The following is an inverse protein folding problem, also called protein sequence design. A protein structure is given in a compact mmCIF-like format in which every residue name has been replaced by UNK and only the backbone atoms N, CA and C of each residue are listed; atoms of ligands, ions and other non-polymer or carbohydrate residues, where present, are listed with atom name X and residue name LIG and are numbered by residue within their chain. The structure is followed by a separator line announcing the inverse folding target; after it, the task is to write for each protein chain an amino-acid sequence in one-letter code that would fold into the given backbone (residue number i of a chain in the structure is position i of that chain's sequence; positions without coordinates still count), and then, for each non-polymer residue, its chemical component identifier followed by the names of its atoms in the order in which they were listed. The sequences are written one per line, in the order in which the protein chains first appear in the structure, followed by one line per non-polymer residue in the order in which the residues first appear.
data_IF_042625033929
#
_entry.id   IF_042625033929
#
_cell.length_a   1.000
_cell.length_b   1.000
_cell.length_c   1.000
_cell.angle_alpha   90.00
_cell.angle_beta   90.00
_cell.angle_gamma   90.00
#
_symmetry.space_group_name_H-M   'P 1'
#
loop_
_entity.id
_entity.type
_entity.pdbx_description
1 polymer ?
#
# COMPACT_ATOMS: atom_id res chain seq x y z
N UNK A 1 -21.07 12.04 -0.52
CA UNK A 1 -19.84 11.80 -0.51
C UNK A 1 -19.10 12.96 0.44
N UNK A 2 -18.52 12.62 1.60
CA UNK A 2 -17.83 13.97 1.95
C UNK A 2 -16.62 14.47 1.37
N UNK A 3 -16.31 15.48 0.78
CA UNK A 3 -15.15 15.96 0.04
C UNK A 3 -13.98 15.83 0.96
N UNK A 4 -14.12 15.70 1.94
CA UNK A 4 -12.84 15.35 3.12
C UNK A 4 -12.53 14.32 2.55
N UNK A 5 -12.83 12.93 2.30
CA UNK A 5 -12.35 11.45 2.58
C UNK A 5 -12.00 11.52 0.92
N UNK A 6 -11.73 12.71 -0.21
CA UNK A 6 -10.91 12.47 -1.66
C UNK A 6 -9.37 12.35 -1.06
N UNK A 7 -8.39 11.99 -1.02
CA UNK A 7 -6.95 11.84 -1.13
C UNK A 7 -6.59 13.19 -1.95
N UNK A 8 -5.89 13.84 -1.01
CA UNK A 8 -5.41 15.59 -2.09
C UNK A 8 -3.95 15.03 -2.29
N UNK A 9 -3.80 14.40 -1.86
CA UNK A 9 -2.03 14.07 -2.13
C UNK A 9 -1.77 12.13 -2.33
N UNK A 10 -0.82 11.79 -3.17
CA UNK A 10 -0.22 10.66 -3.31
C UNK A 10 1.34 10.74 -3.00
N UNK A 11 1.94 9.26 -1.94
CA UNK A 11 2.63 8.90 -1.54
C UNK A 11 3.26 7.86 -2.18
N UNK A 12 4.34 7.49 -2.76
CA UNK A 12 5.07 6.40 -3.30
C UNK A 12 5.90 5.86 -2.12
N UNK A 13 5.39 4.80 -1.87
CA UNK A 13 6.77 4.11 -0.77
C UNK A 13 7.61 2.98 -1.99
N UNK A 14 8.94 3.56 -1.76
CA UNK A 14 9.89 2.95 -3.09
C UNK A 14 11.40 2.74 -2.24
N UNK A 15 11.76 1.74 -2.47
CA UNK A 15 12.77 0.82 -1.88
C UNK A 15 13.19 -0.36 -2.51
N UNK A 16 14.43 -0.95 -1.79
CA UNK A 16 14.74 -2.30 -2.29
C UNK A 16 14.19 -3.31 -2.49
N UNK A 17 13.89 -3.97 -3.00
CA UNK A 17 13.11 -5.90 -2.31
C UNK A 17 13.06 -6.26 -1.57
N UNK A 18 12.25 -6.48 -0.58
CA UNK A 18 12.06 -7.23 0.63
C UNK A 18 12.23 -6.09 2.26
N UNK A 19 12.31 -5.03 1.22
CA UNK A 19 12.77 -3.72 2.59
C UNK A 19 10.94 -3.23 3.43
N UNK A 20 9.86 -4.30 3.00
CA UNK A 20 8.62 -3.80 3.98
C UNK A 20 8.04 -2.80 3.09
N UNK A 21 7.92 -2.60 2.23
CA UNK A 21 6.76 -1.55 1.76
C UNK A 21 5.60 -1.44 1.74
N UNK A 22 5.27 -2.63 1.68
CA UNK A 22 3.93 -3.29 1.50
C UNK A 22 3.22 -2.77 3.03
N UNK A 23 4.61 -3.48 3.72
CA UNK A 23 4.08 -3.88 5.74
C UNK A 23 3.93 -2.33 6.19
N UNK A 24 4.68 -1.46 5.23
CA UNK A 24 4.54 0.10 5.69
C UNK A 24 3.38 0.62 5.23
N UNK A 25 2.79 0.03 3.78
CA UNK A 25 1.60 0.95 3.96
C UNK A 25 0.61 0.12 4.56
N UNK A 26 0.23 -0.95 4.58
CA UNK A 26 -0.29 -1.86 5.67
C UNK A 26 -0.72 -1.40 6.69
N UNK A 27 1.05 -1.07 7.66
CA UNK A 27 0.95 -0.38 9.11
C UNK A 27 -0.03 1.51 9.10
N UNK A 28 0.34 1.89 8.03
CA UNK A 28 0.18 3.43 7.80
C UNK A 28 -1.88 3.19 7.48
N UNK A 29 -1.82 2.68 6.56
CA UNK A 29 -3.21 2.74 5.88
C UNK A 29 -4.30 1.66 6.17
N UNK A 30 -3.77 0.75 7.04
CA UNK A 30 -5.07 -0.22 7.57
C UNK A 30 -5.03 -1.76 6.37
N UNK A 31 -4.23 -1.16 4.88
CA UNK A 31 -5.34 -1.98 3.52
C UNK A 31 -3.83 -2.69 3.58
N UNK A 32 -4.24 -3.86 3.23
CA UNK A 32 -2.53 -4.91 2.23
C UNK A 32 -2.80 -4.23 0.73
N UNK A 33 -1.45 -3.62 0.36
CA UNK A 33 -1.65 -3.29 -1.17
C UNK A 33 -1.92 -3.87 -2.10
N UNK A 34 -0.74 -5.47 -2.06
CA UNK A 34 -1.06 -6.49 -2.92
C UNK A 34 -2.50 -7.32 -3.23
N UNK A 35 -3.00 -7.07 -4.54
CA UNK A 35 -4.96 -7.61 -4.58
C UNK A 35 -4.42 -8.77 -5.41
N UNK A 36 -3.78 -8.72 -6.11
CA UNK A 36 -3.22 -9.93 -7.62
C UNK A 36 -3.22 -11.16 -6.50
N UNK A 37 -3.22 -12.28 -7.30
CA UNK A 37 -3.18 -13.90 -6.89
C UNK A 37 -1.94 -13.96 -7.08
N UNK A 38 -1.05 -13.75 -7.88
CA UNK A 38 0.19 -13.83 -7.97
C UNK A 38 1.06 -13.21 -6.88
N UNK A 39 0.89 -12.09 -6.90
CA UNK A 39 2.03 -11.01 -5.38
C UNK A 39 1.51 -12.30 -4.18
N UNK A 40 0.14 -12.53 -3.79
CA UNK A 40 -0.05 -12.99 -2.98
C UNK A 40 0.67 -14.35 -2.55
N UNK A 41 0.72 -14.98 -3.60
CA UNK A 41 1.36 -16.22 -3.60
C UNK A 41 2.93 -16.58 -3.57
N UNK A 42 3.43 -15.30 -4.20
CA UNK A 42 4.66 -14.83 -4.14
C UNK A 42 5.46 -14.07 -3.17
N UNK A 43 4.80 -13.66 -2.64
CA UNK A 43 5.19 -12.53 -1.74
C UNK A 43 5.50 -11.27 -2.11
#
# INVERSE_FOLDING_TARGET
MDPRLIPEVNIGTLGHVDHGKSTLVQAISGKWPAVHSEELKRG
#
